data_IF_054318201817
#
_entry.id   IF_054318201817
#
_cell.length_a   1.000
_cell.length_b   1.000
_cell.length_c   1.000
_cell.angle_alpha   90.00
_cell.angle_beta   90.00
_cell.angle_gamma   90.00
#
_symmetry.space_group_name_H-M   'P 1'
#
loop_
_entity.id
_entity.type
_entity.pdbx_description
1 polymer ?
#
# COMPACT_ATOMS: atom_id res chain seq x y z
N UNK A 1 -56.64 50.68 -50.98
CA UNK A 1 -56.00 50.79 -50.02
C UNK A 1 -54.29 50.32 -49.21
N UNK A 2 -53.65 51.43 -48.72
CA UNK A 2 -52.19 50.52 -48.38
C UNK A 2 -52.43 50.21 -47.15
N UNK A 3 -51.58 48.87 -46.98
CA UNK A 3 -50.92 48.26 -46.05
C UNK A 3 -49.23 48.01 -45.88
N UNK A 4 -48.58 49.08 -45.18
CA UNK A 4 -47.10 48.44 -44.95
C UNK A 4 -46.87 46.95 -44.44
N UNK A 5 -46.00 46.08 -44.46
CA UNK A 5 -45.49 45.17 -44.15
C UNK A 5 -43.81 45.46 -43.19
N UNK A 6 -44.49 45.59 -42.18
CA UNK A 6 -42.89 45.80 -41.41
C UNK A 6 -42.15 44.46 -40.69
N UNK A 7 -40.92 43.91 -41.17
CA UNK A 7 -39.95 43.03 -40.59
C UNK A 7 -39.54 43.46 -39.53
N UNK A 8 -39.59 42.65 -38.58
CA UNK A 8 -39.62 42.71 -37.20
C UNK A 8 -37.64 41.99 -37.31
N UNK A 9 -36.94 42.32 -37.35
CA UNK A 9 -35.26 41.45 -37.01
C UNK A 9 -35.41 41.25 -35.42
N UNK A 10 -35.69 39.77 -35.27
CA UNK A 10 -35.67 39.38 -33.56
C UNK A 10 -33.69 39.35 -33.43
N UNK A 11 -33.47 40.26 -32.48
CA UNK A 11 -31.70 40.10 -32.28
C UNK A 11 -31.77 39.31 -30.79
N UNK A 12 -31.74 37.44 -30.60
CA UNK A 12 -31.19 36.99 -29.66
C UNK A 12 -29.76 37.14 -29.25
N UNK A 13 -30.23 37.94 -27.75
CA UNK A 13 -28.79 38.36 -27.06
C UNK A 13 -28.92 37.31 -26.41
N UNK A 14 -27.29 36.33 -26.44
CA UNK A 14 -26.87 35.51 -25.82
C UNK A 14 -26.33 36.00 -24.14
N UNK A 15 -26.41 36.01 -23.24
CA UNK A 15 -26.35 36.13 -21.96
C UNK A 15 -25.12 35.17 -22.00
N UNK A 16 -24.07 35.82 -21.63
CA UNK A 16 -22.86 35.18 -21.05
C UNK A 16 -22.77 34.64 -19.67
N UNK A 17 -23.15 33.88 -18.79
CA UNK A 17 -23.13 33.80 -17.84
C UNK A 17 -21.99 32.92 -17.38
N UNK A 18 -20.87 34.38 -17.02
CA UNK A 18 -19.73 34.04 -16.33
C UNK A 18 -19.61 33.15 -14.75
N UNK A 19 -19.55 32.19 -14.72
CA UNK A 19 -19.69 31.31 -13.46
C UNK A 19 -18.35 31.38 -13.02
N UNK A 20 -18.28 32.25 -11.74
CA UNK A 20 -17.26 32.19 -10.66
C UNK A 20 -16.60 30.34 -10.46
N UNK A 21 -16.37 30.03 -11.38
CA UNK A 21 -14.84 28.76 -10.77
C UNK A 21 -14.14 28.96 -9.45
N UNK A 22 -14.75 28.74 -8.08
CA UNK A 22 -13.75 29.17 -7.47
C UNK A 22 -12.06 28.24 -7.72
N UNK A 23 -10.74 28.63 -7.24
CA UNK A 23 -9.60 28.01 -7.22
C UNK A 23 -9.88 27.31 -6.73
N UNK A 24 -8.90 25.65 -7.58
CA UNK A 24 -8.86 24.35 -6.40
C UNK A 24 -7.76 24.31 -5.51
N UNK A 25 -8.30 23.35 -4.57
CA UNK A 25 -7.81 24.13 -2.84
C UNK A 25 -6.72 23.58 -3.24
N UNK A 26 -5.60 24.43 -2.77
CA UNK A 26 -3.98 24.62 -2.57
C UNK A 26 -3.48 23.10 -2.32
N UNK A 27 -2.47 22.39 -3.00
CA UNK A 27 -2.18 21.66 -3.17
C UNK A 27 -0.87 21.58 -1.75
N UNK A 28 -1.26 20.97 -0.85
CA UNK A 28 0.06 21.06 0.48
C UNK A 28 0.96 19.85 -0.05
N UNK A 29 2.42 20.62 0.17
CA UNK A 29 3.45 20.57 -0.12
C UNK A 29 3.55 19.34 0.81
N UNK A 30 4.61 18.35 0.29
CA UNK A 30 5.50 17.54 1.41
C UNK A 30 6.16 18.30 2.54
N UNK A 31 6.43 18.29 3.50
CA UNK A 31 7.35 18.91 4.49
C UNK A 31 8.76 18.46 3.84
N UNK A 32 9.69 19.28 4.41
CA UNK A 32 11.17 18.44 4.12
C UNK A 32 11.47 17.76 4.61
N UNK A 33 12.28 16.92 4.36
CA UNK A 33 12.94 15.51 5.14
C UNK A 33 11.97 14.36 5.65
N UNK A 34 10.71 14.54 5.53
CA UNK A 34 9.78 13.55 5.32
C UNK A 34 9.86 12.29 4.56
N UNK A 35 10.49 12.69 3.77
CA UNK A 35 10.46 11.19 2.49
C UNK A 35 11.73 10.49 3.47
N UNK A 36 12.84 11.38 3.92
CA UNK A 36 14.26 10.63 4.04
C UNK A 36 13.68 9.56 5.45
N UNK A 37 13.01 10.02 6.36
CA UNK A 37 12.55 9.85 7.69
C UNK A 37 11.94 8.72 7.15
N UNK A 38 10.93 8.32 6.11
CA UNK A 38 10.16 7.34 5.90
C UNK A 38 11.36 6.02 5.30
N UNK A 39 11.56 6.55 4.32
CA UNK A 39 12.95 5.55 3.85
C UNK A 39 13.98 5.04 4.92
N UNK A 40 14.34 5.58 5.86
CA UNK A 40 15.01 5.39 6.67
C UNK A 40 14.14 4.09 7.88
N UNK A 41 13.00 4.42 7.90
CA UNK A 41 12.34 3.29 8.76
C UNK A 41 11.61 2.15 7.53
N UNK A 42 11.51 2.53 6.42
CA UNK A 42 11.45 1.50 5.80
C UNK A 42 12.29 0.66 5.88
N UNK A 43 13.64 1.26 5.78
CA UNK A 43 14.42 0.41 5.84
C UNK A 43 15.20 -0.64 6.88
N UNK A 44 14.79 -0.28 7.50
CA UNK A 44 14.82 -0.88 9.52
C UNK A 44 13.84 -2.30 9.33
N UNK A 45 12.48 -1.65 9.52
CA UNK A 45 11.31 -3.03 9.69
C UNK A 45 11.51 -4.39 9.20
N UNK A 46 11.41 -4.26 7.95
CA UNK A 46 11.22 -5.54 7.09
C UNK A 46 12.65 -6.54 7.38
N UNK A 47 13.98 -5.62 7.28
CA UNK A 47 15.41 -6.23 7.73
C UNK A 47 15.55 -7.06 8.91
N UNK A 48 14.87 -6.54 9.96
CA UNK A 48 14.97 -7.09 11.28
C UNK A 48 14.05 -8.06 11.43
N UNK A 49 12.46 -8.05 10.83
CA UNK A 49 11.64 -8.88 10.80
C UNK A 49 12.78 -10.17 9.90
N UNK A 50 13.08 -10.04 8.77
CA UNK A 50 13.75 -11.33 7.76
C UNK A 50 14.91 -11.95 9.27
N UNK A 51 15.58 -11.13 10.11
CA UNK A 51 16.56 -12.16 11.06
C UNK A 51 16.31 -12.39 12.02
N UNK A 52 14.90 -12.04 12.25
CA UNK A 52 13.98 -13.06 13.40
C UNK A 52 13.44 -14.07 12.82
N UNK A 53 12.31 -14.00 11.57
CA UNK A 53 12.24 -15.11 10.57
C UNK A 53 13.24 -16.05 9.96
N UNK A 54 14.21 -15.85 10.01
CA UNK A 54 15.62 -16.52 9.86
C UNK A 54 15.95 -17.39 10.54
N UNK A 55 16.02 -16.56 11.66
CA UNK A 55 16.68 -17.65 13.31
C UNK A 55 15.36 -18.58 13.25
N UNK A 56 14.41 -18.31 13.09
CA UNK A 56 12.83 -19.10 13.55
C UNK A 56 13.13 -20.08 12.34
N UNK A 57 12.94 -19.65 10.90
CA UNK A 57 12.96 -21.38 10.32
C UNK A 57 14.54 -22.34 10.54
N UNK A 58 15.02 -21.22 10.92
CA UNK A 58 16.57 -22.81 11.26
C UNK A 58 16.05 -23.22 12.22
N UNK A 59 15.36 -22.98 13.24
CA UNK A 59 15.09 -23.49 14.84
C UNK A 59 14.03 -24.60 14.46
N UNK A 60 12.99 -24.14 14.02
CA UNK A 60 11.86 -24.58 14.23
C UNK A 60 10.99 -25.18 13.10
N UNK A 61 12.06 -24.88 11.53
CA UNK A 61 11.11 -24.73 9.76
C UNK A 61 10.00 -23.68 9.86
N UNK A 62 9.70 -23.71 8.45
CA UNK A 62 8.30 -22.62 7.82
C UNK A 62 7.21 -23.32 8.90
N UNK A 63 6.69 -24.03 9.24
CA UNK A 63 5.83 -24.28 9.76
C UNK A 63 5.84 -23.58 11.76
N UNK A 64 6.35 -23.41 12.04
CA UNK A 64 7.03 -22.52 13.17
C UNK A 64 7.67 -21.23 13.28
N UNK A 65 7.72 -21.04 12.07
CA UNK A 65 8.13 -19.36 11.51
C UNK A 65 6.73 -18.86 11.31
N UNK A 66 5.86 -19.43 11.12
CA UNK A 66 4.52 -18.68 10.75
C UNK A 66 4.13 -18.07 11.92
N UNK A 67 4.28 -18.18 13.44
CA UNK A 67 4.19 -17.42 14.39
C UNK A 67 4.93 -16.41 14.42
N UNK A 68 6.34 -16.50 13.66
CA UNK A 68 6.93 -15.16 13.33
C UNK A 68 5.93 -14.51 12.70
N UNK A 69 5.79 -14.51 11.60
CA UNK A 69 4.90 -13.57 10.66
C UNK A 69 3.37 -12.96 11.38
N UNK A 70 3.09 -14.05 12.09
CA UNK A 70 1.53 -13.48 12.88
C UNK A 70 1.63 -12.67 14.25
N UNK A 71 2.82 -12.80 14.58
CA UNK A 71 2.96 -11.93 15.99
C UNK A 71 4.20 -10.59 16.22
N UNK A 72 5.02 -11.41 15.58
CA UNK A 72 6.27 -10.41 15.57
C UNK A 72 6.41 -9.72 14.26
N UNK A 73 5.94 -9.80 13.58
CA UNK A 73 5.41 -8.85 12.17
C UNK A 73 4.83 -7.30 12.82
N UNK A 74 3.45 -7.69 13.30
CA UNK A 74 2.42 -6.75 13.27
C UNK A 74 3.28 -6.18 15.10
N UNK A 75 3.77 -6.44 15.87
CA UNK A 75 4.85 -6.18 17.25
C UNK A 75 5.32 -5.29 16.38
N UNK A 76 6.63 -5.35 15.35
CA UNK A 76 7.58 -4.74 15.18
C UNK A 76 7.25 -3.40 14.49
N UNK A 77 6.06 -3.62 13.79
CA UNK A 77 5.19 -1.99 13.22
C UNK A 77 5.07 -1.32 14.09
N UNK A 78 4.58 -2.17 15.27
CA UNK A 78 3.70 -0.85 16.17
C UNK A 78 5.08 -0.58 17.00
N UNK A 79 6.05 -1.14 17.25
CA UNK A 79 6.99 -0.56 18.09
C UNK A 79 7.65 0.55 17.40
N UNK A 80 7.72 0.21 15.59
CA UNK A 80 8.65 1.36 14.61
C UNK A 80 7.52 2.45 14.94
N UNK A 81 6.29 2.34 14.97
CA UNK A 81 5.59 3.46 15.53
C UNK A 81 5.44 4.50 16.59
N UNK A 82 5.68 3.66 17.56
CA UNK A 82 6.16 4.21 18.91
C UNK A 82 7.09 5.07 18.82
N UNK A 83 8.15 4.57 18.24
CA UNK A 83 9.52 5.09 18.08
C UNK A 83 9.79 6.30 17.51
N UNK A 84 9.02 6.19 16.45
CA UNK A 84 9.25 7.46 15.40
C UNK A 84 8.16 8.42 15.01
N UNK A 85 6.75 8.02 15.96
CA UNK A 85 5.84 8.89 15.93
C UNK A 85 5.19 8.72 14.62
N UNK A 86 5.49 7.86 13.52
CA UNK A 86 4.92 7.67 12.19
C UNK A 86 4.40 6.32 12.06
N UNK A 87 3.01 6.39 11.79
CA UNK A 87 1.89 5.47 11.43
C UNK A 87 2.42 4.64 10.71
N UNK A 88 2.90 2.95 11.02
CA UNK A 88 3.77 2.08 10.47
C UNK A 88 2.74 0.76 10.73
N UNK A 89 2.64 0.69 9.06
CA UNK A 89 1.42 -0.61 9.10
C UNK A 89 2.17 -1.43 7.43
N UNK A 90 1.78 -3.39 7.19
CA UNK A 90 1.67 -3.68 5.97
C UNK A 90 0.33 -4.34 5.67
N UNK A 91 0.08 -3.57 4.69
CA UNK A 91 -1.19 -4.12 3.99
C UNK A 91 -0.77 -4.86 2.33
N UNK A 92 -1.22 -6.06 2.07
CA UNK A 92 -1.59 -6.89 1.08
C UNK A 92 -3.00 -6.94 0.13
N UNK A 93 -2.99 -6.86 -1.37
CA UNK A 93 -3.72 -7.73 -2.28
C UNK A 93 -4.31 -8.73 -1.81
N UNK A 94 -3.24 -9.71 -1.23
CA UNK A 94 -3.22 -11.09 -1.05
C UNK A 94 -3.02 -11.27 0.68
N UNK A 95 -3.82 -10.65 1.95
CA UNK A 95 -3.44 -10.22 2.90
C UNK A 95 -3.83 -12.27 3.69
N UNK A 96 -2.92 -12.08 4.78
CA UNK A 96 -2.67 -13.61 5.27
C UNK A 96 -3.47 -13.03 6.58
N UNK A 97 -2.70 -11.79 7.56
CA UNK A 97 -3.39 -11.12 8.45
C UNK A 97 -4.97 -10.40 8.18
N UNK A 98 -6.35 -10.63 8.63
CA UNK A 98 -7.10 -10.14 8.12
C UNK A 98 -7.10 -8.09 8.64
N UNK A 99 -6.14 -8.26 9.10
CA UNK A 99 -6.28 -6.45 9.73
C UNK A 99 -5.14 -5.93 8.17
N UNK A 100 -4.52 -6.88 7.79
CA UNK A 100 -3.49 -6.21 6.55
C UNK A 100 -4.17 -6.06 5.17
N UNK A 101 -5.37 -5.43 5.16
CA UNK A 101 -6.19 -5.09 4.08
C UNK A 101 -6.22 -3.42 3.74
N UNK A 102 -5.87 -3.35 2.59
CA UNK A 102 -5.07 -2.04 2.10
C UNK A 102 -6.13 -1.06 2.18
N UNK A 103 -6.09 0.29 2.66
CA UNK A 103 -7.18 0.78 1.89
C UNK A 103 -6.81 1.17 0.36
N UNK A 104 -7.86 1.95 -0.10
CA UNK A 104 -8.09 2.65 -1.54
C UNK A 104 -6.53 3.10 -2.29
N UNK A 105 -5.88 4.16 -1.15
CA UNK A 105 -4.59 4.70 -1.85
C UNK A 105 -3.16 3.37 -1.45
N UNK A 106 -3.34 2.82 -0.05
CA UNK A 106 -2.52 1.43 -0.17
C UNK A 106 -2.75 0.65 -1.37
N UNK A 107 -4.20 0.60 -1.62
CA UNK A 107 -4.19 -0.87 -2.78
C UNK A 107 -3.67 -0.18 -4.74
N UNK A 108 -4.17 1.02 -4.84
CA UNK A 108 -3.94 1.28 -5.95
C UNK A 108 -2.10 1.72 -5.45
N UNK A 109 -1.43 1.89 -5.14
CA UNK A 109 0.08 1.92 -4.47
C UNK A 109 0.76 -0.04 -5.19
N UNK A 110 -0.23 -0.75 -4.45
CA UNK A 110 0.26 -2.34 -4.18
C UNK A 110 0.03 -3.06 -6.01
N UNK A 111 -1.24 -2.42 -6.41
CA UNK A 111 -1.51 -2.43 -7.64
C UNK A 111 -0.55 -1.80 -8.75
N UNK A 112 0.20 -0.86 -8.49
CA UNK A 112 1.35 -0.11 -9.54
C UNK A 112 2.54 -0.93 -9.02
N UNK A 113 2.60 -1.62 -8.22
CA UNK A 113 4.28 -2.07 -7.82
C UNK A 113 3.59 -3.45 -7.99
N UNK A 114 2.63 -3.93 -8.03
CA UNK A 114 2.98 -5.32 -9.31
C UNK A 114 2.84 -5.28 -11.02
N UNK A 115 2.19 -4.23 -11.16
CA UNK A 115 2.21 -3.86 -12.81
C UNK A 115 3.69 -3.35 -13.25
N UNK A 116 4.55 -2.56 -12.31
CA UNK A 116 6.34 -2.15 -12.52
C UNK A 116 6.95 -3.43 -12.42
N UNK A 117 6.88 -4.63 -11.49
CA UNK A 117 7.11 -5.90 -10.99
C UNK A 117 6.99 -6.87 -12.33
N UNK A 118 6.05 -6.53 -12.66
CA UNK A 118 5.74 -7.80 -14.16
C UNK A 118 6.11 -6.96 -15.35
N UNK A 119 6.75 -5.66 -15.18
CA UNK A 119 7.61 -5.06 -16.48
C UNK A 119 8.98 -5.15 -16.12
N UNK A 120 9.30 -5.67 -15.11
CA UNK A 120 10.73 -6.26 -14.59
C UNK A 120 11.60 -4.86 -14.14
N UNK A 121 10.79 -4.12 -13.34
CA UNK A 121 11.68 -3.02 -12.46
C UNK A 121 11.48 -3.79 -11.24
N UNK A 122 13.06 -4.03 -10.87
CA UNK A 122 13.26 -4.56 -9.38
C UNK A 122 12.23 -4.25 -8.42
N UNK A 123 11.55 -4.88 -7.47
CA UNK A 123 10.79 -5.11 -6.32
C UNK A 123 11.06 -4.00 -5.03
N UNK A 124 12.48 -4.06 -5.28
CA UNK A 124 13.03 -3.80 -3.76
C UNK A 124 13.33 -2.33 -4.54
N UNK A 125 13.46 -1.60 -5.13
CA UNK A 125 13.42 -0.12 -6.15
C UNK A 125 11.88 0.14 -5.61
N UNK A 126 11.06 -0.46 -5.75
CA UNK A 126 9.70 0.44 -5.48
C UNK A 126 9.44 1.13 -4.93
N UNK A 127 8.95 1.95 -4.34
CA UNK A 127 8.38 3.05 -3.45
C UNK A 127 7.54 3.75 -4.08
N UNK A 128 6.16 4.51 -3.10
CA UNK A 128 5.64 6.49 -3.63
C UNK A 128 5.22 6.76 -2.49
N UNK A 129 5.40 7.88 -2.63
CA UNK A 129 4.65 8.90 -1.62
C UNK A 129 3.99 9.64 -1.78
N UNK A 130 3.30 10.78 -1.11
CA UNK A 130 1.59 10.99 -1.55
C UNK A 130 1.29 12.19 -0.04
N UNK A 131 1.01 13.44 -0.57
CA UNK A 131 0.29 13.91 0.47
C UNK A 131 -0.99 14.35 -0.17
N UNK A 132 -2.17 13.51 1.25
CA UNK A 132 -3.54 13.09 1.15
C UNK A 132 -4.28 13.98 2.00
N UNK A 133 -5.47 14.06 1.67
CA UNK A 133 -6.59 14.74 3.05
C UNK A 133 -7.05 13.41 3.38
N UNK A 134 -6.97 13.35 4.95
CA UNK A 134 -7.76 12.47 5.40
C UNK A 134 -8.90 12.87 6.54
N UNK A 135 -10.11 13.17 6.32
CA UNK A 135 -11.03 13.96 7.80
C UNK A 135 -10.68 15.47 7.48
N UNK A 136 -10.58 15.81 6.13
CA UNK A 136 -9.74 17.57 6.45
C UNK A 136 -8.65 17.79 6.44
N UNK A 137 -7.69 16.84 7.41
CA UNK A 137 -6.36 17.00 8.01
C UNK A 137 -5.65 16.44 6.91
N UNK A 138 -3.93 16.98 6.35
CA UNK A 138 -3.61 16.91 5.79
C UNK A 138 -2.36 15.29 6.34
N UNK A 139 -2.20 14.70 5.11
CA UNK A 139 -0.99 13.48 5.90
C UNK A 139 0.02 12.89 5.02
N UNK A 140 0.73 12.85 5.36
CA UNK A 140 2.19 12.28 4.04
C UNK A 140 2.49 10.88 4.48
N UNK A 141 1.59 10.17 3.16
CA UNK A 141 1.81 8.67 3.28
C UNK A 141 3.01 8.44 2.21
N UNK A 142 3.66 7.35 2.49
CA UNK A 142 4.52 6.97 2.19
C UNK A 142 4.44 4.76 1.96
N UNK A 143 5.06 4.48 0.87
CA UNK A 143 4.99 3.08 0.54
C UNK A 143 6.33 1.94 0.40
N UNK A 144 6.46 1.39 1.03
CA UNK A 144 7.50 0.45 0.03
C UNK A 144 7.82 -0.64 -0.24
N UNK A 145 7.72 -1.22 -1.37
CA UNK A 145 7.09 -2.42 -1.89
C UNK A 145 8.12 -3.57 -0.83
N UNK A 146 7.49 -5.14 -0.89
CA UNK A 146 7.86 -5.70 0.13
C UNK A 146 7.88 -7.29 -1.05
N UNK A 147 9.04 -7.18 -1.74
CA UNK A 147 8.94 -8.08 -2.84
C UNK A 147 9.25 -10.11 -2.06
N UNK A 148 9.15 -11.27 -2.58
CA UNK A 148 9.37 -12.06 -2.46
C UNK A 148 10.43 -12.70 -2.34
N UNK A 149 11.45 -13.19 -1.36
CA UNK A 149 12.48 -14.17 -1.70
C UNK A 149 12.04 -15.42 -1.28
N UNK A 150 13.49 -16.45 -1.71
CA UNK A 150 13.52 -17.64 -1.89
C UNK A 150 12.84 -18.40 -0.35
N UNK A 151 13.64 -17.55 1.01
CA UNK A 151 12.70 -17.87 1.96
C UNK A 151 11.62 -17.79 2.39
N UNK A 152 10.90 -16.77 2.07
CA UNK A 152 9.40 -15.94 2.11
C UNK A 152 8.62 -17.02 1.34
N UNK A 153 8.85 -18.26 -0.16
CA UNK A 153 7.97 -19.02 -0.65
C UNK A 153 7.99 -20.48 0.02
N UNK A 154 8.80 -20.75 0.92
CA UNK A 154 8.64 -21.30 1.70
C UNK A 154 7.08 -21.41 2.70
N UNK A 155 6.32 -20.50 2.92
CA UNK A 155 5.23 -20.04 3.68
C UNK A 155 4.23 -19.58 2.53
N UNK A 156 4.85 -18.53 1.52
CA UNK A 156 3.80 -18.10 0.54
C UNK A 156 4.30 -18.62 -1.13
N UNK A 157 4.69 -19.83 -0.70
CA UNK A 157 5.34 -20.53 -2.84
C UNK A 157 3.33 -20.91 -2.58
N UNK A 158 3.68 -21.45 -4.58
CA UNK A 158 2.62 -22.37 -4.64
C UNK A 158 1.97 -23.59 -3.81
N UNK A 159 0.37 -23.19 -3.77
CA UNK A 159 0.05 -24.10 -2.44
C UNK A 159 0.29 -25.67 -2.10
N UNK A 160 0.27 -26.38 -3.55
CA UNK A 160 0.87 -27.73 -3.99
C UNK A 160 2.45 -27.86 -2.97
N UNK A 161 3.09 -26.76 -3.40
CA UNK A 161 4.51 -27.10 -3.21
C UNK A 161 4.81 -26.40 -1.81
N UNK A 162 4.06 -26.21 -0.65
CA UNK A 162 4.04 -26.11 0.81
C UNK A 162 3.86 -27.60 1.28
N UNK A 163 4.84 -27.39 2.39
CA UNK A 163 4.44 -28.67 3.22
C UNK A 163 3.47 -28.92 3.92
N UNK A 164 2.87 -30.35 4.21
CA UNK A 164 1.71 -30.44 4.98
C UNK A 164 1.93 -29.66 6.75
N UNK A 165 3.06 -29.84 7.20
CA UNK A 165 2.99 -29.02 8.26
C UNK A 165 2.69 -27.60 8.26
N UNK A 166 3.20 -26.80 7.65
CA UNK A 166 2.87 -25.54 6.74
C UNK A 166 1.42 -25.60 6.45
N UNK A 167 1.03 -26.31 5.33
CA UNK A 167 -0.90 -26.08 5.13
C UNK A 167 -1.21 -26.29 6.23
N UNK A 168 -1.16 -26.99 7.52
CA UNK A 168 -1.75 -27.55 8.42
C UNK A 168 -2.13 -26.28 9.74
N UNK A 169 -0.84 -25.91 10.12
CA UNK A 169 -0.64 -24.47 10.60
C UNK A 169 -1.10 -23.97 9.89
N UNK A 170 -1.24 -23.29 8.25
CA UNK A 170 -1.60 -22.06 8.09
C UNK A 170 -3.20 -22.40 7.76
N UNK A 171 -3.95 -23.77 7.57
CA UNK A 171 -5.52 -23.32 7.83
C UNK A 171 -6.02 -23.27 9.31
N UNK A 172 -5.43 -23.96 10.41
CA UNK A 172 -5.45 -23.05 12.08
C UNK A 172 -5.72 -22.24 12.35
N UNK A 173 -4.49 -21.35 11.72
CA UNK A 173 -4.14 -20.22 12.42
C UNK A 173 -4.72 -19.09 11.51
N UNK A 174 -5.32 -19.26 10.55
CA UNK A 174 -5.75 -18.65 8.99
C UNK A 174 -6.59 -18.92 8.03
N UNK A 175 -7.67 -19.59 8.56
CA UNK A 175 -8.77 -20.20 7.86
C UNK A 175 -9.35 -19.53 6.46
N UNK A 176 -8.89 -18.13 6.23
CA UNK A 176 -8.97 -17.70 5.20
C UNK A 176 -7.98 -16.63 4.57
N UNK A 177 -6.75 -17.76 4.53
CA UNK A 177 -5.65 -17.01 4.09
C UNK A 177 -5.68 -17.20 2.66
N UNK A 178 -4.82 -16.00 2.13
CA UNK A 178 -5.16 -15.79 0.70
C UNK A 178 -3.38 -15.33 0.29
N UNK A 179 -2.69 -16.03 1.26
CA UNK A 179 -1.30 -15.50 0.94
C UNK A 179 -0.10 -16.44 0.42
N UNK A 180 -0.98 -17.77 -0.46
CA UNK A 180 0.16 -18.37 -0.88
C UNK A 180 0.13 -17.96 -2.64
N UNK A 181 0.58 -19.18 -3.16
CA UNK A 181 0.88 -18.71 -4.51
C UNK A 181 1.76 -17.75 -5.02
N UNK A 182 2.68 -17.61 -4.61
CA UNK A 182 3.90 -16.36 -4.77
C UNK A 182 5.12 -16.91 -5.25
N UNK A 183 6.00 -17.03 -6.30
CA UNK A 183 6.95 -17.01 -7.13
C UNK A 183 8.16 -15.71 -6.55
N UNK A 184 9.39 -16.10 -6.28
CA UNK A 184 10.60 -14.94 -6.02
C UNK A 184 10.48 -13.66 -6.85
N UNK A 185 10.37 -13.19 -6.05
CA UNK A 185 10.53 -11.54 -6.84
C UNK A 185 9.30 -10.82 -6.67
N UNK A 186 8.10 -11.98 -7.20
CA UNK A 186 6.85 -11.17 -6.37
C UNK A 186 6.38 -9.93 -5.11
N UNK A 187 5.49 -9.24 -5.67
CA UNK A 187 4.90 -8.20 -4.56
C UNK A 187 4.35 -8.95 -3.71
N UNK A 188 4.85 -9.23 -2.39
CA UNK A 188 3.87 -10.01 -1.24
C UNK A 188 2.94 -8.82 -0.54
N UNK A 189 3.22 -7.95 -0.78
CA UNK A 189 2.77 -6.60 0.22
C UNK A 189 3.58 -5.49 0.25
N UNK A 190 3.25 -4.22 1.10
CA UNK A 190 3.90 -2.89 0.68
C UNK A 190 4.26 -2.48 2.67
N UNK A 191 5.20 -1.88 2.92
CA UNK A 191 5.22 -0.92 4.28
C UNK A 191 4.64 0.12 3.96
N UNK A 192 3.74 0.40 4.89
CA UNK A 192 3.03 1.99 4.33
C UNK A 192 3.69 2.75 6.00
N UNK A 193 4.11 3.91 5.17
CA UNK A 193 4.12 5.09 6.79
C UNK A 193 2.98 6.17 6.02
N UNK A 194 3.25 6.66 8.00
CA UNK A 194 1.83 7.64 7.58
C UNK A 194 2.21 8.77 8.71
N UNK A 195 2.31 10.26 8.45
CA UNK A 195 2.55 10.89 9.74
C UNK A 195 1.54 12.51 9.33
N UNK A 196 1.01 12.98 10.15
CA UNK A 196 0.33 14.03 9.86
C UNK A 196 1.09 15.24 9.65
N UNK A 197 0.98 16.44 8.46
CA UNK A 197 1.00 17.05 8.74
C UNK A 197 1.48 18.44 8.94
#
# INVERSE_FOLDING_TARGET
>A
MRYPVSRALSVLGVMLIAGCAAPPPAQVAAPPGYLDEARGIAATVPVNLLTVLTAELNRSGPAGAIEVCRDKAPEMARAASQRTGWGVRRASLRNRNPKGVPDAWERAALERFDAQAAAGVAGSTLETYQVVSEDGKPYFRYAKALPTQALCVQCHGAADKLSEPVKAKLQALYPNDRATGYEPGQIRGALFLKKPI
#
